data_IF_052157369742
#
_entry.id   IF_052157369742
#
_cell.length_a   1.000
_cell.length_b   1.000
_cell.length_c   1.000
_cell.angle_alpha   90.00
_cell.angle_beta   90.00
_cell.angle_gamma   90.00
#
_symmetry.space_group_name_H-M   'P 1'
#
loop_
_entity.id
_entity.type
_entity.pdbx_description
1 polymer ?
#
# COMPACT_ATOMS: atom_id res chain seq x y z
N UNK A 1 -6.45 10.50 -1.80
CA UNK A 1 -5.90 9.28 -2.42
C UNK A 1 -5.70 8.96 -3.77
N UNK A 2 -4.72 8.30 -3.77
CA UNK A 2 -4.72 7.77 -5.46
C UNK A 2 -5.26 6.49 -5.71
N UNK A 3 -5.95 6.66 -6.54
CA UNK A 3 -7.08 5.68 -7.50
C UNK A 3 -6.94 4.71 -7.98
N UNK A 4 -5.54 4.56 -8.23
CA UNK A 4 -4.86 3.32 -8.28
C UNK A 4 -4.86 2.32 -7.34
N UNK A 5 -4.32 3.01 -5.64
CA UNK A 5 -4.98 1.70 -4.61
C UNK A 5 -6.00 1.34 -4.55
N UNK A 6 -7.34 2.67 -5.34
CA UNK A 6 -8.49 1.48 -5.05
C UNK A 6 -8.93 0.70 -5.61
N UNK A 7 -8.21 1.08 -7.17
CA UNK A 7 -8.40 -0.36 -8.59
C UNK A 7 -7.37 -1.56 -8.16
N UNK A 8 -6.23 -1.42 -7.41
CA UNK A 8 -5.44 -2.51 -7.39
C UNK A 8 -5.35 -3.18 -6.25
N UNK A 9 -6.12 -2.42 -5.23
CA UNK A 9 -5.47 -3.31 -3.86
C UNK A 9 -6.90 -3.38 -2.78
N UNK A 10 -7.43 -2.42 -3.06
CA UNK A 10 -8.78 -2.67 -2.14
C UNK A 10 -9.78 -3.77 -2.53
N UNK A 11 -9.52 -4.82 -3.45
CA UNK A 11 -9.90 -6.24 -3.41
C UNK A 11 -9.60 -7.35 -2.55
N UNK A 12 -8.66 -7.06 -2.37
CA UNK A 12 -8.28 -7.94 -0.83
C UNK A 12 -8.14 -7.17 0.58
N UNK A 13 -7.67 -5.81 0.16
CA UNK A 13 -7.79 -5.09 1.57
C UNK A 13 -8.88 -3.90 1.99
N UNK A 14 -10.07 -5.42 1.96
CA UNK A 14 -11.08 -4.70 2.63
C UNK A 14 -11.46 -5.70 3.39
N UNK A 15 -12.40 -4.93 4.44
CA UNK A 15 -12.83 -6.16 5.42
C UNK A 15 -13.27 -7.72 4.91
N UNK A 16 -12.44 -8.72 5.45
CA UNK A 16 -12.98 -10.05 5.39
C UNK A 16 -12.01 -10.49 3.71
N UNK A 17 -11.24 -9.69 3.10
CA UNK A 17 -10.45 -9.91 2.33
C UNK A 17 -9.14 -10.52 2.67
N UNK A 18 -8.50 -11.36 2.00
CA UNK A 18 -7.15 -12.60 2.42
C UNK A 18 -6.36 -11.31 2.79
N UNK A 19 -6.09 -10.34 2.44
CA UNK A 19 -5.08 -8.87 2.71
C UNK A 19 -5.23 -8.61 3.65
N UNK A 20 -6.37 -8.12 4.25
CA UNK A 20 -7.06 -7.43 5.21
C UNK A 20 -6.76 -8.66 6.60
N UNK A 21 -7.44 -9.74 6.23
CA UNK A 21 -7.36 -10.65 7.78
C UNK A 21 -5.97 -10.89 7.72
N UNK A 22 -4.71 -11.23 7.12
CA UNK A 22 -3.70 -11.41 6.81
C UNK A 22 -3.25 -10.04 7.92
N UNK A 23 -3.39 -8.89 7.87
CA UNK A 23 -2.41 -7.57 7.78
C UNK A 23 -3.33 -6.31 8.81
N UNK A 24 -4.32 -6.79 8.73
CA UNK A 24 -5.70 -5.69 9.27
C UNK A 24 -5.84 -4.39 8.34
N UNK A 25 -4.97 -4.23 7.38
CA UNK A 25 -4.69 -3.14 6.18
C UNK A 25 -6.01 -3.05 5.61
N UNK A 26 -6.94 -1.90 6.03
CA UNK A 26 -8.21 -1.48 5.14
C UNK A 26 -7.61 -0.51 4.21
N UNK A 27 -7.82 -0.28 2.71
CA UNK A 27 -7.57 0.36 1.57
C UNK A 27 -8.97 1.20 0.74
N UNK A 28 -10.16 1.09 1.59
CA UNK A 28 -11.22 1.88 1.14
C UNK A 28 -10.75 2.99 0.97
N UNK A 29 -10.70 3.42 2.49
CA UNK A 29 -10.55 4.93 2.98
C UNK A 29 -9.24 5.06 3.12
N UNK A 30 -8.84 6.93 2.55
CA UNK A 30 -7.37 7.47 3.30
C UNK A 30 -7.39 7.15 5.29
N UNK A 31 -8.25 7.04 5.83
CA UNK A 31 -8.06 7.33 7.29
C UNK A 31 -7.59 5.69 7.33
N UNK A 32 -8.20 4.38 6.76
CA UNK A 32 -7.83 3.27 6.69
C UNK A 32 -6.34 3.32 6.37
N UNK A 33 -5.74 3.72 5.58
CA UNK A 33 -4.42 3.50 4.65
C UNK A 33 -3.03 4.60 5.34
N UNK A 34 -3.92 5.40 5.97
CA UNK A 34 -3.17 6.24 6.83
C UNK A 34 -3.24 5.69 8.46
N UNK A 35 -4.21 4.79 8.92
CA UNK A 35 -4.11 3.65 10.55
C UNK A 35 -3.03 3.09 9.99
N UNK A 36 -3.00 2.23 8.64
CA UNK A 36 -2.05 1.17 8.63
C UNK A 36 -2.37 -0.23 8.91
N UNK A 37 -1.70 -1.08 9.39
CA UNK A 37 -1.60 -2.30 9.52
C UNK A 37 -1.36 -2.64 10.85
N UNK A 38 -1.95 -3.77 11.62
CA UNK A 38 -1.43 -4.39 12.94
C UNK A 38 -0.08 -4.34 12.96
N UNK A 39 0.92 -4.45 11.90
CA UNK A 39 2.00 -4.23 12.10
C UNK A 39 2.52 -2.97 12.21
N UNK A 40 1.91 -1.68 11.66
CA UNK A 40 2.53 -0.74 12.20
C UNK A 40 1.65 0.34 11.08
N UNK A 41 3.03 1.39 10.72
CA UNK A 41 2.58 2.35 9.58
C UNK A 41 2.54 1.54 7.86
N UNK A 42 1.70 1.94 7.35
CA UNK A 42 1.99 1.55 6.11
C UNK A 42 2.57 2.70 4.96
N UNK A 43 2.13 3.91 5.68
CA UNK A 43 2.57 5.42 4.96
C UNK A 43 3.37 5.86 5.84
N UNK A 44 4.63 6.33 5.27
CA UNK A 44 5.31 7.22 6.43
C UNK A 44 4.92 8.55 5.50
N UNK A 45 4.19 9.56 5.31
CA UNK A 45 4.44 10.77 5.11
C UNK A 45 5.96 11.41 4.66
N UNK A 46 6.28 11.79 3.45
CA UNK A 46 7.37 12.32 3.04
C UNK A 46 8.37 11.15 3.07
N UNK A 47 8.44 10.08 3.46
CA UNK A 47 9.22 9.11 3.46
C UNK A 47 9.52 7.52 2.67
N UNK A 48 8.88 7.69 1.22
CA UNK A 48 8.40 6.62 0.67
C UNK A 48 9.45 5.23 0.87
N UNK A 49 10.60 5.55 1.07
CA UNK A 49 11.68 4.29 0.91
C UNK A 49 11.38 3.80 2.01
N UNK A 50 10.72 4.42 3.18
CA UNK A 50 10.71 3.83 4.53
C UNK A 50 9.53 3.09 4.87
N UNK A 51 8.60 3.31 3.67
CA UNK A 51 7.13 3.26 4.04
C UNK A 51 6.72 1.98 3.45
N UNK A 52 6.20 0.93 4.13
CA UNK A 52 6.02 -0.56 3.63
C UNK A 52 5.09 -0.65 2.41
N UNK A 53 4.12 0.28 2.44
CA UNK A 53 3.24 0.05 0.95
C UNK A 53 4.63 0.08 -0.37
N UNK A 54 5.57 0.83 -0.28
CA UNK A 54 6.61 0.98 -0.89
C UNK A 54 7.64 -0.38 -1.25
N UNK A 55 7.69 -0.75 0.15
CA UNK A 55 8.73 -1.30 0.16
C UNK A 55 8.06 -3.06 -0.09
N UNK A 56 7.28 -3.37 -0.07
CA UNK A 56 6.15 -4.56 -0.70
C UNK A 56 6.26 -4.40 -2.08
N UNK A 57 5.65 -3.45 -2.62
CA UNK A 57 5.37 -3.10 -3.86
C UNK A 57 6.81 -3.17 -4.90
N UNK A 58 7.55 -2.30 -4.50
CA UNK A 58 9.00 -3.03 -5.17
C UNK A 58 9.67 -4.30 -4.61
N UNK A 59 8.94 -5.14 -3.91
CA UNK A 59 9.61 -6.55 -3.57
C UNK A 59 11.11 -6.15 -2.73
N UNK A 60 11.37 -5.23 -2.07
CA UNK A 60 12.08 -5.37 -1.27
C UNK A 60 12.49 -6.20 0.05
N UNK A 61 10.85 -6.62 0.25
CA UNK A 61 10.29 -7.28 1.47
C UNK A 61 10.92 -8.70 0.87
N UNK A 62 10.81 -9.98 2.01
CA UNK A 62 9.88 -11.62 1.77
C UNK A 62 9.63 -11.63 0.62
N UNK A 63 9.24 -12.85 -0.25
CA UNK A 63 8.82 -12.77 -1.59
C UNK A 63 7.41 -13.47 -0.61
N UNK A 64 7.34 -14.02 0.17
CA UNK A 64 6.08 -14.24 1.00
C UNK A 64 5.19 -13.61 1.35
N UNK A 65 5.47 -12.31 1.36
CA UNK A 65 4.77 -10.36 1.97
C UNK A 65 4.71 -9.70 0.94
N UNK A 66 5.22 -9.93 -0.25
CA UNK A 66 4.85 -9.42 -1.59
C UNK A 66 3.83 -8.67 -2.03
N UNK A 67 3.84 -7.50 -2.37
CA UNK A 67 1.98 -7.20 -3.19
C UNK A 67 2.35 -6.87 -4.36
N UNK A 68 1.27 -7.24 -5.24
CA UNK A 68 0.49 -7.99 -4.73
C UNK A 68 0.44 -9.46 -4.82
N UNK A 69 0.17 -9.58 -3.51
CA UNK A 69 0.05 -11.41 -3.24
C UNK A 69 -0.16 -12.44 -4.03
N UNK A 70 1.03 -13.28 -4.54
CA UNK A 70 1.01 -14.24 -5.69
C UNK A 70 0.19 -13.59 -6.82
N UNK A 71 0.38 -12.59 -7.09
CA UNK A 71 -0.15 -11.83 -8.49
C UNK A 71 0.94 -10.66 -9.14
N UNK A 72 0.34 -10.54 -10.54
CA UNK A 72 1.25 -9.90 -11.27
C UNK A 72 2.01 -8.36 -10.58
N UNK A 73 3.34 -7.85 -10.46
CA UNK A 73 3.77 -6.96 -9.88
C UNK A 73 2.77 -5.82 -10.75
N UNK A 74 2.57 -4.80 -9.75
CA UNK A 74 2.55 -3.30 -10.39
C UNK A 74 3.76 -3.11 -11.20
N UNK A 75 3.01 -2.31 -12.27
CA UNK A 75 3.92 -1.51 -13.33
C UNK A 75 4.54 -0.45 -12.62
N UNK A 76 5.91 -0.20 -12.95
CA UNK A 76 6.70 0.51 -12.56
C UNK A 76 6.74 1.98 -12.32
N UNK A 77 5.65 2.38 -13.52
CA UNK A 77 4.99 3.95 -13.63
C UNK A 77 4.17 4.13 -12.41
N UNK A 78 3.36 2.98 -11.79
CA UNK A 78 2.04 3.19 -10.69
C UNK A 78 3.22 3.44 -9.70
N UNK A 79 3.94 2.44 -9.59
CA UNK A 79 5.06 2.58 -8.25
C UNK A 79 5.64 4.22 -8.07
N UNK A 80 6.33 3.95 -9.11
CA UNK A 80 6.57 5.75 -8.71
C UNK A 80 5.64 6.90 -8.88
N UNK A 81 4.10 6.41 -8.85
CA UNK A 81 3.36 7.37 -8.53
C UNK A 81 2.97 7.62 -6.84
N UNK A 82 3.03 6.47 -6.65
CA UNK A 82 2.65 6.01 -5.34
C UNK A 82 3.88 6.39 -4.51
N UNK A 83 5.35 6.49 -4.68
CA UNK A 83 6.29 6.93 -3.98
C UNK A 83 6.32 8.55 -4.40
N UNK A 84 6.26 9.63 -5.53
CA UNK A 84 5.94 11.05 -5.65
C UNK A 84 5.07 11.33 -4.47
N UNK A 85 3.62 10.33 -4.36
CA UNK A 85 2.89 11.61 -3.71
C UNK A 85 3.03 10.38 -2.08
N UNK A 86 3.55 10.06 -1.67
CA UNK A 86 4.02 9.77 -0.11
C UNK A 86 5.21 10.86 0.03
N UNK A 87 6.53 11.24 -1.01
CA UNK A 87 7.31 12.08 -0.34
C UNK A 87 6.35 13.33 -1.02
N UNK A 88 5.61 13.99 -1.50
CA UNK A 88 4.70 15.00 -1.39
C UNK A 88 3.88 15.42 0.33
N UNK A 89 4.03 14.05 0.73
CA UNK A 89 2.86 14.22 1.90
C UNK A 89 1.83 13.49 2.31
N UNK A 90 1.55 12.35 1.12
CA UNK A 90 0.51 11.14 1.43
C UNK A 90 -0.91 12.07 1.54
N UNK A 91 -1.12 13.36 1.08
CA UNK A 91 -2.47 14.44 1.17
C UNK A 91 -3.52 13.46 0.57
N UNK A 92 -4.64 13.50 1.00
CA UNK A 92 -5.64 13.62 0.74
C UNK A 92 -6.64 14.72 0.15
N UNK A 93 -5.78 14.58 -1.25
CA UNK A 93 -6.36 15.16 -2.54
C UNK A 93 -7.12 14.39 -3.30
#
# INVERSE_FOLDING_TARGET
MLPVLKRSCVACHQPGGGGYEASGLDLRTYDGLMKGMKFGPVVIPGKAHFSNLVVLLEGRASPKIRMPYHGTPLRKCYIRLIRHWINEGAANN
#
